data_IF_685920566888
#
_entry.id   IF_685920566888
#
_cell.length_a   1.000
_cell.length_b   1.000
_cell.length_c   1.000
_cell.angle_alpha   90.00
_cell.angle_beta   90.00
_cell.angle_gamma   90.00
#
_symmetry.space_group_name_H-M   'P 1'
#
loop_
_entity.id
_entity.type
_entity.pdbx_description
1 polymer ?
#
# COMPACT_ATOMS: atom_id res chain seq x y z
N UNK A 1 12.40 -21.11 -29.09
CA UNK A 1 11.25 -20.63 -28.80
C UNK A 1 11.08 -19.55 -28.02
N UNK A 2 10.66 -18.67 -28.62
CA UNK A 2 10.49 -17.52 -27.96
C UNK A 2 8.59 -17.15 -27.15
N UNK A 3 9.03 -16.55 -26.23
CA UNK A 3 7.96 -16.54 -24.98
C UNK A 3 7.34 -15.46 -25.46
N UNK A 4 6.31 -14.86 -26.37
CA UNK A 4 5.36 -13.84 -26.11
C UNK A 4 4.83 -13.59 -24.98
N UNK A 5 5.54 -12.15 -24.28
CA UNK A 5 4.91 -11.61 -22.85
C UNK A 5 3.89 -10.66 -23.65
N UNK A 6 2.75 -11.03 -23.72
CA UNK A 6 1.31 -10.41 -23.96
C UNK A 6 1.33 -9.28 -23.36
N UNK A 7 1.46 -8.12 -23.15
CA UNK A 7 1.55 -6.95 -22.85
C UNK A 7 -0.05 -6.33 -22.92
N UNK A 8 -1.09 -6.89 -21.78
CA UNK A 8 -2.38 -6.46 -21.48
C UNK A 8 -2.67 -5.02 -21.69
N UNK A 9 -2.70 -3.84 -22.74
CA UNK A 9 -3.01 -2.78 -22.22
C UNK A 9 -4.18 -2.72 -22.06
N UNK A 10 -4.57 -2.05 -20.37
CA UNK A 10 -5.39 -2.10 -19.81
C UNK A 10 -6.41 -1.07 -20.25
N UNK A 11 -7.73 -0.70 -20.19
CA UNK A 11 -8.37 0.31 -21.14
C UNK A 11 -8.35 1.15 -19.93
N UNK A 12 -8.52 2.64 -20.19
CA UNK A 12 -9.18 3.51 -19.63
C UNK A 12 -10.72 3.40 -19.16
N UNK A 13 -11.33 3.62 -18.17
CA UNK A 13 -12.30 3.60 -17.42
C UNK A 13 -12.76 5.62 -17.98
N UNK A 14 -13.76 5.61 -18.03
CA UNK A 14 -14.43 7.37 -18.58
C UNK A 14 -14.34 8.04 -17.61
N UNK A 15 -13.75 8.80 -17.66
CA UNK A 15 -13.82 10.31 -17.26
C UNK A 15 -14.60 10.70 -16.02
N UNK A 16 -14.87 10.65 -14.95
CA UNK A 16 -15.74 10.80 -13.33
C UNK A 16 -15.72 12.31 -13.25
N UNK A 17 -16.44 13.00 -13.28
CA UNK A 17 -16.68 14.66 -13.62
C UNK A 17 -15.54 15.08 -12.50
N UNK A 18 -14.99 16.22 -13.64
CA UNK A 18 -13.38 17.19 -12.62
C UNK A 18 -14.74 17.58 -11.16
N UNK A 19 -14.03 17.51 -9.92
CA UNK A 19 -14.79 17.81 -8.76
C UNK A 19 -14.37 17.39 -7.75
N UNK A 20 -13.98 15.86 -7.79
CA UNK A 20 -13.13 15.34 -6.29
C UNK A 20 -12.08 15.77 -6.07
N UNK A 21 -12.36 17.12 -4.96
CA UNK A 21 -11.27 17.99 -4.41
C UNK A 21 -10.11 17.23 -4.07
N UNK A 22 -8.99 17.61 -4.98
CA UNK A 22 -7.65 17.30 -4.57
C UNK A 22 -7.12 16.76 -2.97
N UNK A 23 -7.44 17.39 -2.29
CA UNK A 23 -7.45 16.98 -0.96
C UNK A 23 -7.22 15.61 -0.33
N UNK A 24 -8.40 14.53 -0.92
CA UNK A 24 -8.23 13.47 -0.82
C UNK A 24 -7.17 12.26 -1.72
N UNK A 25 -6.21 13.25 -2.28
CA UNK A 25 -4.74 12.85 -3.13
C UNK A 25 -3.54 12.68 -2.14
N UNK A 26 -3.61 13.50 -0.72
CA UNK A 26 -3.37 13.46 0.10
C UNK A 26 -2.96 12.22 0.88
N UNK A 27 -2.10 11.44 1.26
CA UNK A 27 -2.22 10.39 1.99
C UNK A 27 -2.21 10.20 3.02
N UNK A 28 -2.04 11.54 4.53
CA UNK A 28 -2.33 11.77 5.37
C UNK A 28 -4.02 11.75 5.49
N UNK A 29 -4.20 13.19 4.41
CA UNK A 29 -5.62 13.16 4.50
C UNK A 29 -7.00 12.28 3.89
N UNK A 30 -6.76 11.37 3.25
CA UNK A 30 -7.33 10.62 3.16
C UNK A 30 -7.32 9.06 3.91
N UNK A 31 -6.42 8.93 4.47
CA UNK A 31 -6.32 7.99 5.86
C UNK A 31 -7.25 8.74 6.97
N UNK A 32 -7.54 10.04 7.21
CA UNK A 32 -7.62 10.90 8.18
C UNK A 32 -9.56 10.52 7.82
N UNK A 33 -9.73 10.42 6.50
CA UNK A 33 -11.13 10.35 5.87
C UNK A 33 -11.61 8.77 6.09
N UNK A 34 -10.74 8.20 6.36
CA UNK A 34 -11.39 6.46 6.59
C UNK A 34 -12.13 6.45 7.74
N UNK A 35 -13.22 5.68 8.12
CA UNK A 35 -13.84 5.36 8.93
C UNK A 35 -13.23 4.68 10.23
N UNK A 36 -13.08 5.02 11.18
CA UNK A 36 -12.36 4.70 12.24
C UNK A 36 -12.09 3.19 12.75
N UNK A 37 -13.53 2.41 12.49
CA UNK A 37 -13.32 1.18 12.43
C UNK A 37 -12.32 0.84 11.09
N UNK A 38 -11.85 0.77 9.85
CA UNK A 38 -10.98 0.70 9.36
C UNK A 38 -9.78 1.14 9.41
N UNK A 39 -9.59 2.41 9.40
CA UNK A 39 -8.50 3.22 10.59
C UNK A 39 -7.49 1.75 11.78
N UNK A 40 -8.42 1.66 12.50
CA UNK A 40 -8.16 0.79 13.41
C UNK A 40 -7.91 -0.59 13.29
N UNK A 41 -8.42 -1.61 12.09
CA UNK A 41 -8.20 -2.81 11.17
C UNK A 41 -6.80 -2.55 10.61
N UNK A 42 -6.80 -1.47 9.92
CA UNK A 42 -5.70 -1.59 8.91
C UNK A 42 -4.29 -1.01 10.28
N UNK A 43 -4.78 -0.44 11.19
CA UNK A 43 -3.52 0.08 12.19
C UNK A 43 -3.16 -1.33 13.27
N UNK A 44 -3.93 -1.91 13.44
CA UNK A 44 -3.51 -2.95 14.27
C UNK A 44 -3.22 -4.14 13.47
N UNK A 45 -3.52 -4.05 12.02
CA UNK A 45 -2.48 -4.69 11.50
C UNK A 45 -1.10 -4.06 10.55
N UNK A 46 -1.00 -3.30 10.57
CA UNK A 46 0.61 -2.39 10.68
C UNK A 46 1.59 -2.70 12.52
N UNK A 47 0.45 -2.43 13.14
CA UNK A 47 1.38 -2.87 14.43
C UNK A 47 2.12 -4.25 14.42
N UNK A 48 0.82 -5.26 14.14
CA UNK A 48 1.23 -6.65 14.22
C UNK A 48 2.32 -6.75 12.76
N UNK A 49 2.42 -6.15 12.37
CA UNK A 49 3.82 -6.49 11.00
C UNK A 49 5.10 -6.26 12.02
N UNK A 50 4.81 -4.96 12.54
CA UNK A 50 6.30 -4.05 12.80
C UNK A 50 6.55 -4.84 14.08
N UNK A 51 5.84 -5.46 14.76
CA UNK A 51 5.79 -6.73 16.28
C UNK A 51 6.84 -7.82 15.26
N UNK A 52 6.19 -8.23 14.64
CA UNK A 52 6.46 -9.74 14.07
C UNK A 52 8.05 -9.30 13.20
N UNK A 53 8.31 -8.35 12.49
CA UNK A 53 9.57 -7.84 12.34
C UNK A 53 10.54 -7.78 13.03
N UNK A 54 9.95 -7.09 14.58
CA UNK A 54 11.05 -6.89 15.61
C UNK A 54 11.45 -8.28 15.88
N UNK A 55 10.34 -9.23 16.60
CA UNK A 55 10.29 -10.51 16.67
C UNK A 55 11.82 -11.51 15.63
N UNK A 56 11.57 -11.39 14.45
CA UNK A 56 12.59 -11.70 13.81
C UNK A 56 14.15 -11.63 13.63
N UNK A 57 14.40 -10.25 13.92
CA UNK A 57 15.86 -10.01 14.81
C UNK A 57 16.43 -9.90 13.37
N UNK A 58 15.78 -9.53 12.51
CA UNK A 58 16.05 -9.40 10.88
C UNK A 58 17.12 -7.81 11.17
N UNK A 59 16.77 -7.30 11.72
CA UNK A 59 17.25 -5.66 11.51
C UNK A 59 18.05 -5.71 12.63
N UNK A 60 18.69 -6.84 13.63
CA UNK A 60 19.36 -6.34 14.67
C UNK A 60 20.75 -7.49 14.98
N UNK A 61 21.56 -7.17 15.37
CA UNK A 61 22.86 -8.05 15.57
C UNK A 61 22.76 -9.30 16.76
N UNK A 62 23.28 -10.42 16.65
CA UNK A 62 22.65 -11.63 16.88
C UNK A 62 22.61 -11.42 18.31
N UNK A 63 23.36 -10.64 19.20
CA UNK A 63 23.26 -10.75 21.16
C UNK A 63 22.10 -9.83 20.66
N UNK A 64 21.75 -9.14 20.39
CA UNK A 64 20.07 -7.87 20.21
C UNK A 64 19.29 -8.50 19.90
N UNK A 65 18.98 -9.92 19.42
CA UNK A 65 17.54 -10.79 18.95
C UNK A 65 17.06 -11.03 20.12
N UNK A 66 15.91 -10.62 20.38
CA UNK A 66 14.42 -10.95 21.42
C UNK A 66 14.35 -12.81 21.49
N UNK A 67 14.45 -13.31 20.16
CA UNK A 67 13.97 -14.51 20.29
C UNK A 67 15.83 -15.23 19.94
N UNK A 68 16.30 -16.36 20.42
CA UNK A 68 17.09 -16.83 19.71
C UNK A 68 16.68 -18.15 19.39
N UNK A 69 15.44 -18.68 19.25
CA UNK A 69 15.13 -19.69 18.17
C UNK A 69 15.27 -19.18 16.86
N UNK A 70 15.89 -20.24 16.30
CA UNK A 70 16.30 -19.52 14.94
C UNK A 70 14.31 -20.39 14.21
N UNK A 71 13.64 -21.56 14.25
CA UNK A 71 12.27 -21.84 14.48
C UNK A 71 11.33 -20.82 14.22
N UNK A 72 11.52 -19.98 15.55
CA UNK A 72 10.68 -19.13 16.28
C UNK A 72 10.77 -18.01 15.12
N UNK A 73 12.35 -17.44 14.86
CA UNK A 73 12.18 -16.39 14.41
C UNK A 73 12.13 -16.51 12.42
N UNK A 74 12.01 -17.57 11.97
CA UNK A 74 11.66 -18.03 10.63
C UNK A 74 10.03 -17.75 10.91
N UNK A 75 9.27 -18.18 11.79
CA UNK A 75 8.04 -17.91 11.96
C UNK A 75 7.24 -16.78 11.87
N UNK A 76 7.65 -16.21 12.64
CA UNK A 76 7.95 -14.46 12.59
C UNK A 76 7.86 -13.68 11.77
N UNK A 77 8.92 -14.09 10.57
CA UNK A 77 9.18 -13.56 9.44
C UNK A 77 8.36 -14.04 7.98
N UNK A 78 7.66 -15.07 8.31
CA UNK A 78 6.51 -15.64 7.28
C UNK A 78 5.07 -14.83 8.13
N UNK A 79 5.15 -14.53 9.06
CA UNK A 79 4.21 -14.06 9.74
C UNK A 79 4.08 -12.52 9.35
N UNK A 80 5.26 -11.99 9.17
CA UNK A 80 5.26 -10.28 8.90
C UNK A 80 4.93 -10.58 7.05
N UNK A 81 5.65 -11.28 6.31
CA UNK A 81 5.76 -11.33 5.24
C UNK A 81 3.62 -11.36 4.78
N UNK A 82 3.41 -12.44 5.52
CA UNK A 82 1.99 -12.63 4.97
C UNK A 82 1.58 -11.35 5.40
N UNK A 83 1.32 -10.65 6.79
CA UNK A 83 0.72 -9.19 6.61
C UNK A 83 1.44 -8.50 6.06
N UNK A 84 2.10 -7.94 5.62
CA UNK A 84 2.85 -7.41 4.41
C UNK A 84 2.00 -7.58 3.40
N UNK A 85 1.66 -8.56 3.05
CA UNK A 85 1.07 -9.17 1.28
C UNK A 85 0.01 -8.61 1.97
N UNK A 86 -0.71 -9.21 3.21
CA UNK A 86 -2.61 -8.36 3.13
C UNK A 86 -2.82 -7.05 3.43
N UNK A 87 -1.80 -6.33 3.90
CA UNK A 87 -1.64 -4.74 4.51
C UNK A 87 -1.48 -4.17 2.59
N UNK A 88 -1.16 -4.07 2.06
CA UNK A 88 -0.67 -3.81 0.86
C UNK A 88 -1.90 -3.75 0.19
N UNK A 89 -2.94 -5.18 -0.38
CA UNK A 89 -4.12 -5.36 -0.52
C UNK A 89 -5.58 -4.77 0.53
N UNK A 90 -5.32 -4.57 1.87
CA UNK A 90 -6.22 -3.75 2.41
C UNK A 90 -6.10 -2.40 2.16
N UNK A 91 -5.11 -1.79 2.65
CA UNK A 91 -4.86 -0.03 2.20
C UNK A 91 -5.23 0.43 0.50
N UNK A 92 -4.82 -0.63 -0.08
CA UNK A 92 -4.96 -0.38 -1.60
C UNK A 92 -6.77 -0.16 -1.62
N UNK A 93 -7.45 -1.53 -1.12
CA UNK A 93 -9.22 -1.49 -1.00
C UNK A 93 -9.46 -0.35 -0.27
N UNK A 94 -9.30 -0.06 0.89
CA UNK A 94 -10.08 1.66 1.64
C UNK A 94 -9.65 2.58 1.30
N UNK A 95 -8.40 2.79 -0.17
CA UNK A 95 -8.39 4.23 -0.49
C UNK A 95 -8.40 4.28 -2.32
N UNK A 96 -9.50 3.93 -2.47
CA UNK A 96 -10.12 4.02 -3.79
C UNK A 96 -8.93 5.09 -4.79
N UNK A 97 -9.40 6.14 -3.57
CA UNK A 97 -9.41 7.32 -4.62
C UNK A 97 -7.66 7.38 -4.75
N UNK A 98 -6.96 7.33 -4.08
CA UNK A 98 -5.49 7.00 -4.37
C UNK A 98 -4.98 6.08 -5.22
N UNK A 99 -5.45 4.41 -5.23
CA UNK A 99 -4.74 3.20 -5.93
C UNK A 99 -5.96 3.24 -7.02
N UNK A 100 -6.79 3.56 -6.85
CA UNK A 100 -7.88 2.96 -8.04
C UNK A 100 -8.77 1.93 -7.73
N UNK A 101 -9.97 1.58 -8.14
CA UNK A 101 -10.56 0.07 -7.86
C UNK A 101 -9.73 -1.17 -8.25
N UNK A 102 -10.00 -2.05 -7.46
CA UNK A 102 -9.53 -3.62 -7.96
C UNK A 102 -9.12 -3.84 -9.51
N UNK A 103 -8.22 -3.69 -9.69
CA UNK A 103 -7.55 -3.70 -11.50
C UNK A 103 -7.38 -2.56 -12.19
N UNK A 104 -7.67 -1.57 -11.92
CA UNK A 104 -8.17 -0.35 -12.39
C UNK A 104 -7.19 0.34 -11.54
N UNK A 105 -6.74 1.60 -13.04
CA UNK A 105 -5.35 2.72 -11.87
C UNK A 105 -7.06 4.31 -11.90
N UNK A 106 -6.46 4.76 -10.80
CA UNK A 106 -7.40 5.95 -10.58
C UNK A 106 -7.50 6.90 -11.57
N UNK A 107 -8.44 8.03 -11.43
CA UNK A 107 -8.60 8.58 -12.97
C UNK A 107 -7.55 9.86 -12.69
N UNK A 108 -6.57 10.08 -11.59
CA UNK A 108 -5.80 11.06 -11.67
C UNK A 108 -4.38 10.76 -12.38
N UNK A 109 -4.32 9.40 -12.68
CA UNK A 109 -3.32 8.58 -13.55
C UNK A 109 -3.08 9.52 -14.58
N UNK A 110 -4.54 9.41 -15.44
CA UNK A 110 -4.51 10.05 -17.15
C UNK A 110 -4.21 11.18 -16.73
N UNK A 111 -4.72 12.51 -15.76
CA UNK A 111 -4.33 13.61 -15.28
C UNK A 111 -2.71 13.59 -15.38
N UNK A 112 -1.91 12.71 -14.65
CA UNK A 112 -0.61 12.83 -14.31
C UNK A 112 -0.03 13.20 -15.57
N UNK A 113 -0.66 11.91 -16.22
CA UNK A 113 0.49 11.13 -17.58
C UNK A 113 0.38 12.38 -18.99
N UNK A 114 -1.01 13.59 -18.85
CA UNK A 114 -0.72 14.16 -19.40
C UNK A 114 -0.47 16.02 -19.29
N UNK A 115 0.29 15.98 -17.89
CA UNK A 115 0.83 16.59 -17.38
C UNK A 115 0.10 17.86 -16.57
N UNK A 116 -0.80 17.35 -16.38
CA UNK A 116 -1.82 18.33 -15.67
C UNK A 116 -1.95 17.71 -14.01
N UNK A 117 -1.23 17.20 -13.83
CA UNK A 117 -0.83 17.21 -12.44
C UNK A 117 0.49 16.95 -12.15
N UNK A 118 1.02 17.42 -11.00
CA UNK A 118 2.62 16.87 -10.73
C UNK A 118 2.80 16.19 -9.36
N UNK A 119 3.57 15.46 -9.08
CA UNK A 119 3.94 14.68 -7.77
C UNK A 119 5.18 15.76 -7.71
N UNK A 120 4.95 15.75 -6.23
CA UNK A 120 5.79 16.18 -5.30
C UNK A 120 6.64 15.09 -4.82
N UNK A 121 7.99 15.70 -4.09
CA UNK A 121 8.65 14.75 -3.45
C UNK A 121 8.90 13.61 -2.70
N UNK A 122 7.30 14.48 -2.02
CA UNK A 122 6.93 13.60 -0.77
C UNK A 122 5.95 12.72 -0.96
N UNK A 123 5.54 12.31 -2.59
CA UNK A 123 4.69 11.66 -3.30
C UNK A 123 3.17 12.07 -2.84
N UNK A 124 3.05 13.12 -2.98
CA UNK A 124 1.77 14.18 -2.57
C UNK A 124 1.07 14.45 -4.06
N UNK A 125 0.25 14.43 -4.83
CA UNK A 125 -0.60 15.07 -5.94
C UNK A 125 -0.59 16.47 -6.08
N UNK A 126 -0.57 17.65 -6.62
CA UNK A 126 -0.80 18.92 -6.80
C UNK A 126 -0.76 19.31 -8.46
#
# INVERSE_FOLDING_TARGET
>A
MAIALSIQTRQPCAAAPFGAVLTSLHPAAAWAGLPPETRDALGTTLVDLVFQDFLSGAAYAEEDRVLTDDGQRSAAIERAERLLNRIYDDVAAALPALFGPAGENPAWVEDYRAGRLTMSNEGVLS
#
